data_IF_668740525816
#
_entry.id   IF_668740525816
#
_cell.length_a   1.000
_cell.length_b   1.000
_cell.length_c   1.000
_cell.angle_alpha   90.00
_cell.angle_beta   90.00
_cell.angle_gamma   90.00
#
_symmetry.space_group_name_H-M   'P 1'
#
loop_
_entity.id
_entity.type
_entity.pdbx_description
1 polymer ?
#
# COMPACT_ATOMS: atom_id res chain seq x y z
N UNK A 1 31.28 21.28 19.16
CA UNK A 1 31.11 19.72 19.44
C UNK A 1 29.74 19.47 19.11
N UNK A 2 29.02 19.66 17.97
CA UNK A 2 27.66 19.49 18.35
C UNK A 2 26.94 17.93 17.96
N UNK A 3 26.13 17.61 19.33
CA UNK A 3 26.43 15.57 19.19
C UNK A 3 24.20 15.83 18.75
N UNK A 4 23.71 15.56 17.94
CA UNK A 4 22.76 15.07 17.76
C UNK A 4 22.22 13.45 18.09
N UNK A 5 21.58 13.62 19.30
CA UNK A 5 21.45 12.33 20.17
C UNK A 5 19.97 11.90 19.16
N UNK A 6 19.44 12.77 18.43
CA UNK A 6 18.02 11.96 17.82
C UNK A 6 17.73 13.25 16.85
N UNK A 7 17.50 12.57 15.21
CA UNK A 7 17.84 13.87 14.17
C UNK A 7 16.26 14.29 14.28
N UNK A 8 15.98 15.07 14.30
CA UNK A 8 14.35 15.67 13.78
C UNK A 8 14.77 16.58 12.23
N UNK A 9 13.69 16.93 11.72
CA UNK A 9 13.35 17.37 10.13
C UNK A 9 13.91 19.21 10.20
N UNK A 10 14.18 19.51 11.55
CA UNK A 10 14.80 21.02 12.07
C UNK A 10 16.75 20.80 11.22
N UNK A 11 16.64 19.34 11.62
CA UNK A 11 18.35 19.06 11.52
C UNK A 11 18.44 18.88 10.23
N UNK A 12 17.81 18.98 9.31
CA UNK A 12 18.38 18.51 8.10
C UNK A 12 19.16 20.04 7.47
N UNK A 13 20.32 19.66 6.89
CA UNK A 13 21.07 20.68 6.71
C UNK A 13 22.67 20.78 5.61
N UNK A 14 23.17 21.12 5.79
CA UNK A 14 24.49 20.92 5.61
C UNK A 14 26.15 21.36 6.64
N UNK A 15 26.45 20.59 6.55
CA UNK A 15 26.96 20.10 7.80
C UNK A 15 28.63 20.00 7.27
N UNK A 16 29.48 20.90 8.33
CA UNK A 16 30.87 20.65 7.81
C UNK A 16 32.15 20.40 9.36
N UNK A 17 33.02 19.52 9.49
CA UNK A 17 33.79 20.19 10.35
C UNK A 17 35.05 20.71 10.55
N UNK A 18 35.59 21.72 11.28
CA UNK A 18 36.93 22.31 11.71
C UNK A 18 37.62 22.11 12.30
N UNK A 19 38.61 21.68 12.26
CA UNK A 19 39.93 21.95 12.93
C UNK A 19 39.91 22.75 13.96
N UNK A 20 40.40 22.30 15.26
CA UNK A 20 40.49 23.13 16.10
C UNK A 20 41.32 24.08 15.86
N UNK A 21 43.20 23.34 15.84
CA UNK A 21 44.42 23.19 15.79
C UNK A 21 44.79 24.58 14.62
N UNK A 22 44.42 23.60 13.51
CA UNK A 22 45.02 24.48 11.88
C UNK A 22 44.00 25.66 11.29
N UNK A 23 42.50 25.27 12.05
CA UNK A 23 41.63 25.92 11.17
C UNK A 23 41.13 25.38 9.78
N UNK A 24 41.41 24.17 9.64
CA UNK A 24 41.30 23.84 8.03
C UNK A 24 39.75 23.19 8.58
N UNK A 25 39.04 23.02 7.25
CA UNK A 25 37.45 22.66 6.93
C UNK A 25 37.96 21.25 6.33
N UNK A 26 36.91 20.53 6.59
CA UNK A 26 35.91 19.08 6.32
C UNK A 26 35.24 19.06 4.87
N UNK A 27 34.85 18.52 4.67
CA UNK A 27 34.29 18.52 2.70
C UNK A 27 32.67 18.70 3.32
N UNK A 28 32.00 19.39 2.52
CA UNK A 28 30.41 19.57 3.03
C UNK A 28 29.67 18.55 2.69
N UNK A 29 29.05 17.67 4.04
CA UNK A 29 28.11 16.85 3.91
C UNK A 29 26.27 17.36 3.88
N UNK A 30 25.48 16.57 3.60
CA UNK A 30 23.93 17.24 3.43
C UNK A 30 23.46 16.34 3.92
N UNK A 31 22.95 15.86 5.08
CA UNK A 31 22.05 15.45 6.05
C UNK A 31 20.83 15.66 5.61
N UNK A 32 20.10 14.47 5.06
CA UNK A 32 18.38 14.94 5.26
C UNK A 32 17.76 13.59 5.90
N UNK A 33 16.65 13.85 6.76
CA UNK A 33 15.83 13.31 7.54
C UNK A 33 15.24 12.27 7.13
N UNK A 34 15.14 10.38 6.69
CA UNK A 34 14.31 9.75 6.84
C UNK A 34 13.26 9.66 7.39
N UNK A 35 12.13 9.47 6.88
CA UNK A 35 10.47 9.55 7.40
C UNK A 35 9.60 8.54 6.51
N UNK A 36 8.76 8.23 7.18
CA UNK A 36 7.25 7.87 6.40
C UNK A 36 6.00 8.72 7.52
N UNK A 37 5.45 9.48 6.67
CA UNK A 37 4.30 9.88 7.23
C UNK A 37 3.04 8.87 6.98
N UNK A 38 2.54 8.86 8.50
CA UNK A 38 1.26 7.79 9.00
C UNK A 38 -0.05 8.32 8.06
N UNK A 39 -0.80 7.39 7.62
CA UNK A 39 -1.79 7.31 7.23
C UNK A 39 -2.71 8.34 7.91
N UNK A 40 -3.71 9.11 7.49
CA UNK A 40 -4.65 9.48 7.93
C UNK A 40 -5.85 8.71 8.41
N UNK A 41 -6.41 8.83 9.19
CA UNK A 41 -7.14 7.66 10.17
C UNK A 41 -8.48 7.02 8.95
N UNK A 42 -8.81 7.81 8.20
CA UNK A 42 -9.79 7.94 7.32
C UNK A 42 -9.65 7.24 5.73
N UNK A 43 -7.71 7.04 5.90
CA UNK A 43 -7.25 6.67 4.87
C UNK A 43 -7.89 5.10 4.86
N UNK A 44 -8.19 4.45 3.12
CA UNK A 44 -8.59 3.25 3.09
C UNK A 44 -8.29 2.93 1.58
N UNK A 45 -7.30 1.26 0.67
CA UNK A 45 -6.82 1.17 -0.10
C UNK A 45 -8.97 1.36 -0.85
N UNK A 46 -8.16 2.07 -2.34
CA UNK A 46 -9.34 2.15 -2.94
C UNK A 46 -9.21 0.86 -4.56
N UNK A 47 -10.57 0.27 -5.19
CA UNK A 47 -11.03 -0.48 -5.70
C UNK A 47 -11.56 -0.10 -6.73
N UNK A 48 -10.51 -0.82 -8.32
CA UNK A 48 -11.37 -0.56 -9.44
C UNK A 48 -11.62 -1.98 -10.24
N UNK A 49 -12.48 -2.03 -10.62
CA UNK A 49 -13.85 -0.98 -10.32
C UNK A 49 -14.52 -1.13 -9.11
N UNK A 50 -15.16 -0.37 -8.52
CA UNK A 50 -15.34 -0.11 -6.76
C UNK A 50 -16.46 -1.61 -6.90
N UNK A 51 -17.25 -1.51 -7.35
CA UNK A 51 -17.91 -3.09 -7.71
C UNK A 51 -17.92 -4.28 -8.52
N UNK A 52 -17.15 -5.22 -7.50
CA UNK A 52 -15.97 -6.47 -8.05
C UNK A 52 -17.02 -7.25 -8.69
N UNK A 53 -17.55 -8.05 -9.85
CA UNK A 53 -17.86 -9.33 -10.06
C UNK A 53 -16.57 -10.59 -10.36
N UNK A 54 -16.91 -11.21 -9.87
CA UNK A 54 -16.45 -12.80 -10.28
C UNK A 54 -15.54 -13.01 -11.80
N UNK A 55 -14.66 -12.91 -11.53
CA UNK A 55 -13.70 -13.25 -13.23
C UNK A 55 -13.40 -11.51 -13.44
N UNK A 56 -13.99 -10.63 -13.25
CA UNK A 56 -12.85 -9.35 -13.04
C UNK A 56 -11.92 -9.06 -13.38
N UNK A 57 -11.01 -8.13 -13.89
CA UNK A 57 -9.92 -7.27 -13.31
C UNK A 57 -10.24 -6.42 -12.41
N UNK A 58 -8.99 -5.94 -11.70
CA UNK A 58 -9.38 -5.49 -9.98
C UNK A 58 -7.64 -4.31 -10.16
N UNK A 59 -8.10 -3.38 -10.34
CA UNK A 59 -7.07 -2.14 -9.56
C UNK A 59 -7.39 -1.74 -8.28
N UNK A 60 -6.15 -2.32 -7.51
CA UNK A 60 -6.40 -2.25 -6.12
C UNK A 60 -4.96 -0.39 -5.79
N UNK A 61 -5.22 0.39 -5.34
CA UNK A 61 -4.46 1.48 -4.98
C UNK A 61 -4.54 1.97 -3.78
N UNK A 62 -3.10 1.77 -2.72
CA UNK A 62 -2.52 2.06 -1.75
C UNK A 62 -3.17 3.92 -1.38
N UNK A 63 -3.57 4.41 -0.19
CA UNK A 63 -3.17 5.54 -0.20
C UNK A 63 -1.98 6.33 -0.25
N UNK A 64 -1.44 7.41 -0.94
CA UNK A 64 -0.10 7.86 -0.72
C UNK A 64 0.23 8.23 0.44
N UNK A 65 1.70 8.27 0.53
CA UNK A 65 2.10 8.84 2.08
C UNK A 65 3.50 9.73 1.16
N UNK A 66 3.78 10.54 2.49
CA UNK A 66 5.27 11.13 1.48
C UNK A 66 6.57 10.60 2.72
N UNK A 67 7.06 10.25 2.10
CA UNK A 67 8.05 9.68 2.62
C UNK A 67 9.49 9.57 2.20
N UNK A 68 10.45 10.00 2.89
CA UNK A 68 12.10 10.09 2.42
C UNK A 68 12.95 8.60 2.99
N UNK A 69 13.81 8.27 2.45
CA UNK A 69 13.48 7.76 0.77
C UNK A 69 11.82 7.28 0.40
N UNK A 70 11.83 7.12 -0.60
CA UNK A 70 10.07 6.88 -1.09
C UNK A 70 10.36 5.39 -0.64
N UNK A 71 8.50 5.87 -0.30
CA UNK A 71 8.45 4.29 0.31
C UNK A 71 7.73 2.87 -0.25
N UNK A 72 8.50 2.05 -0.49
CA UNK A 72 7.83 1.16 -1.21
C UNK A 72 6.80 0.10 -0.40
N UNK A 73 5.70 -0.48 -1.68
CA UNK A 73 4.16 -0.92 -1.04
C UNK A 73 4.14 -2.06 -0.99
N UNK A 74 3.84 -2.50 -0.28
CA UNK A 74 3.25 -3.83 0.33
C UNK A 74 2.02 -4.32 0.80
N UNK A 75 1.54 -5.36 -0.46
CA UNK A 75 0.13 -5.74 0.53
C UNK A 75 -0.22 -7.68 0.57
N UNK A 76 -1.35 -7.34 1.55
CA UNK A 76 -1.65 -8.04 2.47
C UNK A 76 -2.85 -8.57 2.25
N UNK A 77 -3.21 -10.05 2.51
CA UNK A 77 -4.86 -10.70 2.68
C UNK A 77 -4.91 -11.31 3.64
N UNK A 78 -5.84 -10.75 4.78
CA UNK A 78 -6.29 -11.33 5.79
C UNK A 78 -5.16 -12.03 6.67
N UNK A 79 -3.87 -11.12 6.62
CA UNK A 79 -2.58 -10.64 7.27
C UNK A 79 -1.48 -11.60 6.33
N UNK A 80 -1.98 -12.38 5.68
CA UNK A 80 -0.76 -12.83 4.88
C UNK A 80 -0.70 -12.00 3.64
N UNK A 81 0.95 -12.20 3.47
CA UNK A 81 1.14 -11.57 2.24
C UNK A 81 1.03 -12.34 0.82
N UNK A 82 0.22 -11.39 -0.17
CA UNK A 82 -0.19 -11.54 -1.14
C UNK A 82 0.92 -12.38 -1.70
N UNK A 83 0.94 -13.31 -2.31
CA UNK A 83 1.39 -14.20 -3.75
C UNK A 83 1.87 -13.48 -4.76
N UNK A 84 2.87 -13.24 -5.40
CA UNK A 84 3.04 -12.33 -6.38
C UNK A 84 4.18 -13.26 -7.16
N UNK A 85 4.35 -14.64 -6.97
CA UNK A 85 4.75 -15.49 -7.95
C UNK A 85 3.93 -15.88 -9.09
N UNK A 86 2.30 -15.45 -8.99
CA UNK A 86 1.44 -16.14 -9.73
C UNK A 86 0.93 -14.76 -10.98
N UNK A 87 1.24 -15.29 -12.20
CA UNK A 87 0.76 -14.23 -13.52
C UNK A 87 -0.86 -13.79 -13.27
N UNK A 88 -1.45 -13.89 -12.30
CA UNK A 88 -2.77 -13.25 -12.36
C UNK A 88 -2.90 -11.91 -11.32
N UNK A 89 -1.35 -12.41 -10.12
CA UNK A 89 -1.45 -10.86 -9.19
C UNK A 89 -0.23 -10.04 -9.44
N UNK A 90 -0.63 -9.31 -9.87
CA UNK A 90 0.84 -8.51 -10.28
C UNK A 90 0.99 -7.10 -9.64
N UNK A 91 1.79 -6.98 -8.61
CA UNK A 91 2.59 -5.72 -8.41
C UNK A 91 3.32 -4.89 -9.05
N UNK A 92 2.15 -3.21 -9.43
CA UNK A 92 3.06 -2.58 -10.20
C UNK A 92 4.18 -1.70 -9.72
N UNK A 93 4.96 -0.82 -10.18
CA UNK A 93 6.27 0.08 -9.62
C UNK A 93 5.66 1.14 -9.26
N UNK A 94 4.01 1.50 -9.11
CA UNK A 94 3.89 2.97 -8.76
C UNK A 94 3.25 1.95 -7.06
N UNK A 95 2.88 0.50 -6.52
CA UNK A 95 2.38 0.19 -5.33
C UNK A 95 1.56 -0.08 -5.72
N UNK A 96 0.82 -0.14 -6.80
CA UNK A 96 -0.52 -0.88 -6.96
C UNK A 96 -0.55 -2.34 -7.50
N UNK A 97 -1.55 -3.03 -6.47
CA UNK A 97 -1.93 -4.59 -6.70
C UNK A 97 -3.11 -4.59 -8.07
N UNK A 98 -2.33 -4.98 -8.76
CA UNK A 98 -3.59 -5.62 -10.17
C UNK A 98 -3.60 -7.23 -10.11
N UNK A 99 -4.94 -7.81 -9.83
CA UNK A 99 -5.89 -8.92 -10.16
C UNK A 99 -6.46 -9.33 -11.24
N UNK A 100 -5.65 -9.72 -11.85
CA UNK A 100 -6.30 -10.35 -13.42
C UNK A 100 -7.76 -10.92 -13.43
N UNK A 101 -8.21 -11.69 -12.47
CA UNK A 101 -9.45 -12.74 -12.36
C UNK A 101 -9.52 -12.60 -11.09
N UNK A 102 -10.55 -11.43 -10.42
CA UNK A 102 -11.19 -11.68 -9.28
C UNK A 102 -12.07 -12.97 -9.06
N UNK A 103 -11.54 -13.92 -7.86
CA UNK A 103 -11.88 -15.31 -7.31
C UNK A 103 -12.31 -15.52 -6.20
N UNK A 104 -13.01 -16.13 -5.37
CA UNK A 104 -13.69 -16.18 -4.01
C UNK A 104 -12.60 -16.34 -3.08
N UNK A 105 -11.35 -16.87 -3.46
CA UNK A 105 -9.99 -16.55 -2.47
C UNK A 105 -9.53 -15.50 -2.70
N UNK A 106 -9.74 -14.38 -3.32
CA UNK A 106 -9.54 -13.18 -2.91
C UNK A 106 -9.95 -12.28 -2.46
N UNK A 107 -11.00 -12.56 -1.98
CA UNK A 107 -12.17 -11.49 -0.86
C UNK A 107 -11.55 -12.15 0.34
N UNK A 108 -11.82 -10.92 1.00
CA UNK A 108 -11.36 -10.72 2.64
C UNK A 108 -10.53 -9.06 2.74
N UNK A 109 -9.80 -8.91 3.81
CA UNK A 109 -9.39 -7.85 4.07
C UNK A 109 -8.09 -7.34 3.64
N UNK A 110 -7.80 -6.66 2.86
CA UNK A 110 -6.98 -5.68 2.55
C UNK A 110 -5.89 -4.83 2.89
N UNK A 111 -4.69 -5.33 3.59
CA UNK A 111 -4.32 -4.37 3.99
C UNK A 111 -2.68 -4.18 2.92
N UNK A 112 -2.57 -2.90 2.48
CA UNK A 112 -1.44 -1.78 2.60
C UNK A 112 -0.56 -1.52 3.06
N UNK A 113 0.81 -1.85 2.95
CA UNK A 113 2.15 -1.14 4.10
C UNK A 113 2.59 -0.51 3.22
N UNK A 114 2.79 0.91 3.46
CA UNK A 114 3.76 1.45 2.79
C UNK A 114 5.21 1.26 3.74
N UNK A 115 6.20 1.50 3.70
CA UNK A 115 7.25 1.69 4.57
C UNK A 115 8.47 1.82 3.71
N UNK A 116 9.55 2.37 4.31
CA UNK A 116 11.11 2.88 4.24
C UNK A 116 11.82 1.99 5.33
N UNK A 117 13.17 2.72 5.78
CA UNK A 117 14.04 1.94 6.65
C UNK A 117 14.01 2.88 7.79
N UNK A 118 12.76 4.03 7.80
CA UNK A 118 13.13 5.14 8.68
C UNK A 118 11.40 4.65 9.72
N UNK A 119 10.73 3.92 8.96
CA UNK A 119 9.49 4.02 9.22
C UNK A 119 8.05 3.23 8.46
N UNK A 120 7.03 2.87 9.13
CA UNK A 120 5.95 2.04 8.21
C UNK A 120 4.39 3.11 8.72
N UNK A 121 3.67 2.53 7.66
CA UNK A 121 1.97 3.14 7.49
C UNK A 121 1.02 1.97 6.95
N UNK A 122 -0.03 1.37 7.64
CA UNK A 122 -0.83 1.18 6.84
C UNK A 122 -2.24 1.29 7.09
N UNK A 123 -2.80 1.10 6.05
CA UNK A 123 -4.23 1.22 5.97
C UNK A 123 -5.31 0.21 5.34
N UNK A 124 -6.03 -0.37 5.84
CA UNK A 124 -6.86 -2.00 5.57
C UNK A 124 -8.29 -1.32 5.21
N UNK A 125 -8.71 -2.40 4.56
CA UNK A 125 -10.58 -2.08 3.95
C UNK A 125 -10.89 -3.48 3.70
N UNK A 126 -11.99 -3.77 3.64
CA UNK A 126 -12.75 -4.87 3.14
C UNK A 126 -13.05 -5.30 1.90
N UNK A 127 -13.16 -5.79 1.17
CA UNK A 127 -13.11 -6.20 -0.06
C UNK A 127 -14.58 -7.10 -0.33
N UNK A 128 -15.31 -7.73 -0.61
CA UNK A 128 -16.42 -8.24 -1.63
C UNK A 128 -16.64 -8.41 -3.11
N UNK A 129 -17.17 -9.66 -3.38
CA UNK A 129 -17.60 -9.72 -5.28
C UNK A 129 -19.25 -9.90 -5.14
N UNK A 130 -19.21 -9.08 -6.07
CA UNK A 130 -21.12 -8.64 -6.37
C UNK A 130 -20.92 -10.45 -7.59
N UNK A 131 -22.09 -10.97 -6.84
CA UNK A 131 -22.69 -12.03 -7.40
C UNK A 131 -24.06 -11.88 -8.48
N UNK A 132 -23.54 -11.94 -10.34
CA UNK A 132 -24.52 -11.47 -11.03
C UNK A 132 -25.75 -12.40 -10.49
N UNK A 133 -26.70 -11.78 -9.94
CA UNK A 133 -28.15 -12.19 -10.05
C UNK A 133 -28.29 -12.42 -11.08
N UNK A 134 -28.61 -14.02 -11.93
CA UNK A 134 -28.99 -14.21 -12.98
C UNK A 134 -30.40 -13.52 -12.51
N UNK A 135 -31.24 -13.07 -13.08
CA UNK A 135 -32.85 -13.20 -13.33
C UNK A 135 -33.31 -14.56 -13.79
N UNK A 136 -32.91 -15.55 -12.85
CA UNK A 136 -33.90 -16.59 -12.79
C UNK A 136 -35.27 -16.15 -12.55
N UNK A 137 -36.12 -15.89 -13.55
CA UNK A 137 -37.47 -15.96 -13.49
C UNK A 137 -37.97 -16.99 -12.41
N UNK A 138 -38.84 -16.60 -11.44
CA UNK A 138 -39.38 -18.17 -10.72
C UNK A 138 -40.03 -19.09 -11.98
N UNK A 139 -39.51 -20.13 -11.76
CA UNK A 139 -39.75 -21.75 -12.41
C UNK A 139 -41.33 -21.54 -12.09
N UNK A 140 -42.15 -21.82 -13.02
CA UNK A 140 -43.51 -22.27 -12.92
C UNK A 140 -43.44 -23.66 -13.01
N UNK A 141 -43.80 -24.63 -12.01
CA UNK A 141 -43.93 -25.53 -11.96
C UNK A 141 -45.57 -26.12 -12.10
N UNK A 142 -45.78 -25.70 -13.84
CA UNK A 142 -47.27 -26.72 -13.53
C UNK A 142 -47.44 -28.27 -12.85
N UNK A 143 -48.17 -28.66 -12.31
CA UNK A 143 -48.64 -30.05 -12.37
C UNK A 143 -49.54 -30.62 -12.94
N UNK A 144 -49.10 -31.63 -13.66
CA UNK A 144 -50.68 -32.11 -14.40
C UNK A 144 -51.11 -32.82 -13.59
N UNK A 145 -52.68 -32.85 -13.48
CA UNK A 145 -53.42 -33.68 -12.99
C UNK A 145 -53.87 -34.98 -13.90
N UNK A 146 -53.75 -35.93 -13.53
CA UNK A 146 -54.73 -37.01 -13.95
C UNK A 146 -56.01 -37.22 -14.61
#
# INVERSE_FOLDING_TARGET
>A
MALLLQMFREDEGDYWCRRIDNKQEGEIARIVVAYVEQFPSNSRPTFHPASIYFGEHVTAHCPRTKAVPPAIYNWFLDGKAIDLSTERIIQTSNGSLQIQQFLRQDIGVYECVARNFAGRTSAKTYMNAITRLSNELPVKIYLKAD
#
